data_IF_143476298442
#
_entry.id   IF_143476298442
#
_cell.length_a   1.000
_cell.length_b   1.000
_cell.length_c   1.000
_cell.angle_alpha   90.00
_cell.angle_beta   90.00
_cell.angle_gamma   90.00
#
_symmetry.space_group_name_H-M   'P 1'
#
loop_
_entity.id
_entity.type
_entity.pdbx_description
1 polymer ?
#
# COMPACT_ATOMS: atom_id res chain seq x y z
N UNK A 1 26.28 -8.03 -0.01
CA UNK A 1 24.44 -8.25 -0.23
C UNK A 1 23.75 -7.41 -0.12
N UNK A 2 23.12 -6.38 -0.92
CA UNK A 2 21.96 -5.79 -0.85
C UNK A 2 20.83 -6.21 0.00
N UNK A 3 20.72 -5.63 1.20
CA UNK A 3 19.78 -6.18 2.55
C UNK A 3 18.23 -5.47 1.50
N UNK A 4 17.22 -5.99 2.04
CA UNK A 4 15.93 -6.04 1.33
C UNK A 4 15.18 -4.65 2.69
N UNK A 5 14.25 -3.47 2.13
CA UNK A 5 14.34 -2.56 2.54
C UNK A 5 13.46 -2.45 4.04
N UNK A 6 12.90 -3.69 4.02
CA UNK A 6 12.26 -4.00 4.82
C UNK A 6 12.24 -5.74 5.48
N UNK A 7 11.95 -5.66 6.41
CA UNK A 7 11.78 -7.66 7.28
C UNK A 7 10.60 -8.10 6.91
N UNK A 8 9.43 -7.89 7.04
CA UNK A 8 8.10 -7.89 6.59
C UNK A 8 7.29 -6.62 6.24
N UNK A 9 5.90 -7.25 6.34
CA UNK A 9 4.88 -6.59 5.48
C UNK A 9 3.68 -6.45 5.97
N UNK A 10 2.64 -6.00 6.04
CA UNK A 10 1.25 -5.87 6.50
C UNK A 10 0.85 -5.21 5.84
N UNK A 11 -0.34 -6.40 5.18
CA UNK A 11 -1.16 -5.70 3.92
C UNK A 11 -2.59 -5.98 4.32
N UNK A 12 -3.57 -5.12 3.62
CA UNK A 12 -4.70 -4.48 4.50
C UNK A 12 -5.66 -4.80 2.77
N UNK A 13 -7.04 -4.99 2.97
CA UNK A 13 -7.39 -5.01 1.50
C UNK A 13 -8.58 -3.93 1.01
N UNK A 14 -9.16 -3.74 0.24
CA UNK A 14 -9.62 -2.71 -0.40
C UNK A 14 -11.01 -2.70 0.53
N UNK A 15 -11.85 -1.30 0.58
CA UNK A 15 -13.18 -1.70 1.23
C UNK A 15 -14.26 -2.90 1.40
N UNK A 16 -14.46 -3.49 -0.01
CA UNK A 16 -15.31 -4.40 -0.33
C UNK A 16 -14.67 -5.67 -0.34
N UNK A 17 -13.02 -5.65 -0.34
CA UNK A 17 -12.27 -6.61 -0.52
C UNK A 17 -11.73 -7.73 1.05
N UNK A 18 -11.50 -8.99 0.46
CA UNK A 18 -10.82 -9.51 1.63
C UNK A 18 -9.34 -10.21 1.76
N UNK A 19 -8.80 -10.35 2.79
CA UNK A 19 -7.50 -10.60 2.72
C UNK A 19 -6.95 -11.95 2.10
N UNK A 20 -7.82 -12.70 1.16
CA UNK A 20 -7.64 -13.60 0.44
C UNK A 20 -7.92 -12.86 -1.31
N UNK A 21 -7.55 -11.34 -1.51
CA UNK A 21 -8.13 -11.09 -2.88
C UNK A 21 -7.10 -11.27 -3.65
N UNK A 22 -7.19 -11.66 -5.13
CA UNK A 22 -5.97 -12.06 -5.64
C UNK A 22 -4.71 -11.09 -5.43
N UNK A 23 -4.86 -9.80 -5.78
CA UNK A 23 -3.82 -8.64 -5.84
C UNK A 23 -2.89 -9.05 -4.62
N UNK A 24 -3.35 -9.35 -3.03
CA UNK A 24 -2.94 -9.37 -2.21
C UNK A 24 -2.03 -10.84 -1.86
N UNK A 25 -3.06 -11.75 -2.18
CA UNK A 25 -1.84 -13.16 -2.28
C UNK A 25 -1.17 -12.78 -3.31
N UNK A 26 -1.04 -12.04 -4.46
CA UNK A 26 -0.09 -12.16 -5.46
C UNK A 26 1.32 -11.74 -4.67
N UNK A 27 0.86 -10.31 -4.21
CA UNK A 27 2.39 -10.08 -3.36
C UNK A 27 2.65 -10.78 -2.63
N UNK A 28 2.27 -11.45 -1.71
CA UNK A 28 2.22 -12.38 -0.14
C UNK A 28 3.17 -13.52 -0.94
N UNK A 29 2.76 -14.09 -1.92
CA UNK A 29 3.64 -15.07 -2.51
C UNK A 29 5.04 -14.96 -3.16
N UNK A 30 4.89 -13.90 -4.12
CA UNK A 30 6.09 -12.93 -4.26
C UNK A 30 7.03 -12.62 -3.10
N UNK A 31 6.98 -12.02 -2.23
CA UNK A 31 7.76 -11.77 -1.01
C UNK A 31 8.01 -12.54 -0.49
N UNK A 32 7.14 -13.96 0.15
CA UNK A 32 7.98 -14.76 0.76
C UNK A 32 8.95 -15.57 0.37
N UNK A 33 8.70 -15.34 -1.16
CA UNK A 33 9.64 -16.30 -1.89
C UNK A 33 11.14 -15.97 -1.65
N UNK A 34 10.85 -14.37 -1.43
CA UNK A 34 11.97 -14.02 -1.17
C UNK A 34 12.48 -13.61 -0.11
N UNK A 35 12.22 -14.71 1.07
CA UNK A 35 12.52 -14.56 2.72
C UNK A 35 11.63 -13.51 3.30
N UNK A 36 10.29 -12.67 2.85
CA UNK A 36 9.95 -11.67 3.45
C UNK A 36 8.67 -11.79 4.18
N UNK A 37 8.98 -11.72 5.38
CA UNK A 37 7.35 -12.02 5.71
C UNK A 37 6.48 -11.21 5.71
N UNK A 38 5.21 -11.86 4.86
CA UNK A 38 3.47 -11.39 5.00
C UNK A 38 2.93 -11.55 6.09
N UNK A 39 2.26 -10.75 6.56
CA UNK A 39 0.74 -10.45 7.23
C UNK A 39 -0.37 -10.01 6.67
N UNK A 40 -1.32 -10.61 6.45
CA UNK A 40 -2.30 -9.98 5.28
C UNK A 40 -3.75 -9.97 6.60
N UNK A 41 -4.21 -8.50 6.77
CA UNK A 41 -4.91 -8.42 7.96
C UNK A 41 -6.69 -8.06 7.26
N UNK A 42 -7.97 -8.48 7.97
CA UNK A 42 -8.83 -7.68 7.25
C UNK A 42 -9.66 -6.48 8.71
N UNK A 43 -9.85 -5.81 8.54
CA UNK A 43 -10.53 -4.68 9.48
C UNK A 43 -12.08 -5.30 10.20
N UNK A 44 -11.85 -4.91 11.38
CA UNK A 44 -12.84 -6.07 12.30
C UNK A 44 -14.30 -5.96 11.48
N UNK A 45 -14.85 -5.23 11.04
CA UNK A 45 -16.08 -5.00 10.03
C UNK A 45 -16.14 -5.89 8.99
N UNK A 46 -14.89 -5.75 8.59
CA UNK A 46 -14.84 -6.56 7.36
C UNK A 46 -14.91 -8.39 7.65
N UNK A 47 -14.48 -8.46 8.46
CA UNK A 47 -14.26 -9.89 9.07
C UNK A 47 -14.96 -10.38 9.54
N UNK A 48 -16.01 -9.29 10.04
CA UNK A 48 -17.59 -9.93 10.32
C UNK A 48 -18.80 -9.79 9.87
N UNK A 49 -18.11 -9.20 8.20
CA UNK A 49 -19.01 -9.32 6.97
C UNK A 49 -19.77 -7.73 6.60
N UNK A 50 -19.60 -6.76 7.30
CA UNK A 50 -20.18 -5.54 7.37
C UNK A 50 -20.01 -5.07 6.04
N UNK A 51 -21.38 -4.38 5.68
CA UNK A 51 -20.85 -3.89 4.10
C UNK A 51 -20.57 -2.65 4.28
N UNK A 52 -20.33 -2.09 5.16
CA UNK A 52 -19.49 -0.36 5.41
C UNK A 52 -18.57 -0.72 6.16
N UNK A 53 -17.29 0.36 5.39
CA UNK A 53 -15.91 0.18 6.45
C UNK A 53 -16.15 0.56 8.13
N UNK A 54 -14.78 0.24 8.29
CA UNK A 54 -15.25 0.47 9.94
C UNK A 54 -14.63 2.08 9.87
N UNK A 55 -14.52 2.68 10.81
CA UNK A 55 -13.85 3.78 11.19
C UNK A 55 -12.74 4.37 11.09
N UNK A 56 -12.40 4.94 10.96
CA UNK A 56 -11.03 5.33 10.44
C UNK A 56 -9.74 5.25 11.65
N UNK A 57 -10.01 5.51 12.60
CA UNK A 57 -9.57 4.73 14.14
C UNK A 57 -9.70 3.62 14.43
N UNK A 58 -10.50 2.97 14.66
CA UNK A 58 -10.67 1.36 14.43
C UNK A 58 -9.63 0.62 13.46
N UNK A 59 -9.55 0.87 12.44
CA UNK A 59 -8.63 1.02 11.39
C UNK A 59 -6.98 1.04 11.33
N UNK A 60 -6.78 2.38 12.29
CA UNK A 60 -5.42 2.16 12.08
C UNK A 60 -5.17 1.78 13.54
N UNK A 61 -6.25 1.34 14.33
CA UNK A 61 -5.50 0.47 15.56
C UNK A 61 -5.40 -1.05 15.16
N UNK A 62 -6.31 -1.03 14.37
CA UNK A 62 -6.01 -2.84 13.55
C UNK A 62 -4.70 -2.89 13.10
N UNK A 63 -3.84 -1.70 12.24
CA UNK A 63 -2.79 -1.80 11.40
C UNK A 63 -1.71 -1.93 12.65
N UNK A 64 -1.76 -1.08 13.56
CA UNK A 64 -0.95 -0.78 14.37
C UNK A 64 -0.87 -2.13 15.13
N UNK A 65 -1.57 -2.59 15.67
CA UNK A 65 -1.87 -4.04 16.19
C UNK A 65 -0.93 -4.86 15.59
N UNK A 66 -1.29 -5.06 14.33
CA UNK A 66 -0.77 -6.31 13.29
C UNK A 66 0.85 -5.40 12.86
N UNK A 67 0.79 -4.43 13.54
CA UNK A 67 2.55 -4.12 12.86
C UNK A 67 3.24 -5.01 14.17
N UNK A 68 2.91 -4.25 14.91
CA UNK A 68 3.34 -4.53 16.08
C UNK A 68 3.62 -6.54 16.47
N UNK A 69 2.65 -6.79 16.36
CA UNK A 69 2.67 -8.52 16.05
C UNK A 69 4.01 -9.20 15.04
N UNK A 70 3.80 -8.06 13.60
CA UNK A 70 4.78 -8.94 12.93
C UNK A 70 5.95 -8.33 13.53
N UNK A 71 6.73 -7.43 14.01
CA UNK A 71 7.57 -6.76 14.15
C UNK A 71 8.44 -7.99 15.66
N UNK A 72 7.27 -8.39 16.51
CA UNK A 72 7.25 -9.14 17.52
C UNK A 72 7.88 -10.70 16.75
N UNK A 73 7.11 -10.79 15.85
CA UNK A 73 7.26 -12.32 15.50
C UNK A 73 8.70 -12.85 15.01
N UNK A 74 9.25 -11.36 14.39
CA UNK A 74 10.33 -11.22 13.53
C UNK A 74 11.55 -11.20 14.71
N UNK A 75 11.40 -10.30 15.65
CA UNK A 75 12.35 -9.67 16.34
C UNK A 75 13.35 -8.93 15.80
N UNK A 76 12.06 -7.78 15.50
CA UNK A 76 12.71 -6.71 15.09
C UNK A 76 11.73 -5.45 15.70
N UNK A 77 12.24 -4.19 15.29
CA UNK A 77 11.37 -2.73 15.41
C UNK A 77 10.42 -2.96 14.49
N UNK A 78 9.33 -1.85 14.83
CA UNK A 78 8.30 -1.74 13.83
C UNK A 78 9.09 -1.14 12.54
N UNK A 79 10.10 -0.06 12.71
CA UNK A 79 10.82 0.33 11.70
C UNK A 79 11.00 -0.43 10.55
N UNK A 80 11.00 -1.97 10.70
CA UNK A 80 11.26 -2.63 9.82
C UNK A 80 10.27 -3.72 9.27
N UNK A 81 9.21 -2.76 9.55
CA UNK A 81 8.27 -3.79 9.05
C UNK A 81 7.94 -2.40 7.98
N UNK A 82 6.97 -2.82 6.43
CA UNK A 82 6.48 -1.71 5.70
C UNK A 82 4.82 -2.13 6.05
N UNK A 83 3.98 -1.18 6.11
CA UNK A 83 2.41 -1.69 5.86
C UNK A 83 1.96 -1.13 4.74
N UNK A 84 0.65 -1.20 4.60
CA UNK A 84 -0.29 -0.94 3.16
C UNK A 84 -1.14 -1.61 3.07
N UNK A 85 -1.56 -1.57 1.37
CA UNK A 85 -2.66 -2.10 0.75
C UNK A 85 -3.14 -1.85 -0.43
N UNK A 86 -4.25 -2.35 -0.84
CA UNK A 86 -5.66 -1.89 -1.99
C UNK A 86 -6.40 -0.63 -1.43
N UNK A 87 -6.47 0.23 -2.29
CA UNK A 87 -7.63 1.19 -2.20
C UNK A 87 -7.60 1.97 -0.75
N UNK A 88 -8.88 1.34 -0.12
CA UNK A 88 -9.26 1.61 1.32
C UNK A 88 -7.96 1.14 2.52
N UNK A 89 -7.64 0.30 1.95
CA UNK A 89 -6.53 -0.72 3.01
C UNK A 89 -5.32 0.18 2.92
N UNK A 90 -5.04 0.74 2.07
CA UNK A 90 -3.57 1.40 1.71
C UNK A 90 -3.72 2.87 2.01
N UNK A 91 -5.37 3.27 1.88
CA UNK A 91 -4.98 4.39 2.88
C UNK A 91 -5.17 4.68 4.37
N UNK A 92 -5.73 3.57 4.96
CA UNK A 92 -5.58 3.28 6.32
C UNK A 92 -4.19 3.20 6.64
N UNK A 93 -3.81 2.42 6.10
CA UNK A 93 -1.73 2.36 6.24
C UNK A 93 -1.30 3.65 6.03
N UNK A 94 -1.45 4.74 5.12
CA UNK A 94 -1.23 5.93 5.25
C UNK A 94 -1.18 6.81 6.09
N UNK A 95 -2.52 7.09 6.55
CA UNK A 95 -3.05 7.69 7.95
C UNK A 95 -2.55 6.92 9.68
N UNK A 96 -2.43 6.08 9.58
CA UNK A 96 -1.76 5.11 10.24
C UNK A 96 -0.17 5.69 10.49
N UNK A 97 1.11 6.00 9.03
CA UNK A 97 2.12 6.41 9.62
C UNK A 97 1.95 8.16 9.59
N UNK A 98 0.89 8.65 8.99
CA UNK A 98 1.14 10.04 9.15
C UNK A 98 0.37 10.30 10.68
N UNK A 99 -0.31 9.36 11.06
CA UNK A 99 -0.42 9.44 12.64
C UNK A 99 0.88 8.71 13.81
N UNK A 100 1.69 9.07 13.40
CA UNK A 100 3.21 8.49 13.83
C UNK A 100 3.30 7.22 14.21
N UNK A 101 2.72 6.53 13.84
CA UNK A 101 3.12 4.73 13.55
C UNK A 101 4.86 4.61 12.67
N UNK A 102 5.68 4.56 13.90
CA UNK A 102 7.04 4.26 12.75
C UNK A 102 6.94 2.84 12.23
N UNK A 103 6.84 3.25 10.50
CA UNK A 103 6.79 1.93 10.04
C UNK A 103 8.49 2.22 8.81
N UNK A 104 8.63 0.74 8.42
CA UNK A 104 9.72 0.72 7.09
C UNK A 104 9.66 1.71 6.25
N UNK A 105 7.85 1.67 5.39
CA UNK A 105 7.76 2.48 4.34
C UNK A 105 6.06 2.12 4.07
N UNK A 106 5.83 2.65 3.16
CA UNK A 106 4.19 2.38 2.69
C UNK A 106 4.18 1.72 1.28
N UNK A 107 3.13 0.82 1.44
CA UNK A 107 3.05 -0.58 -0.06
C UNK A 107 1.88 0.11 -0.02
N UNK A 108 1.34 1.09 -1.30
CA UNK A 108 0.01 1.77 -1.66
C UNK A 108 -0.09 1.22 -3.24
N UNK A 109 -1.52 0.35 -3.35
CA UNK A 109 -1.90 -0.49 -4.43
C UNK A 109 -2.87 0.38 -4.57
N UNK A 110 -3.39 0.94 -6.05
CA UNK A 110 -4.38 1.56 -6.59
C UNK A 110 -4.52 2.54 -4.85
N UNK A 111 -4.47 3.54 -4.90
CA UNK A 111 -4.62 4.11 -3.33
C UNK A 111 -5.54 5.46 -4.54
N UNK A 112 -6.53 5.52 -3.58
CA UNK A 112 -7.75 6.70 -4.31
C UNK A 112 -8.00 7.90 -3.45
N UNK A 113 -7.07 8.81 -4.11
CA UNK A 113 -7.26 10.52 -4.35
C UNK A 113 -7.95 11.03 -3.70
N UNK A 114 -8.78 10.89 -4.64
CA UNK A 114 -10.63 11.05 -4.82
C UNK A 114 -11.91 10.01 -4.74
N UNK A 115 -13.25 10.35 -4.09
CA UNK A 115 -14.31 9.69 -4.47
C UNK A 115 -14.25 9.26 -6.93
N UNK A 116 -14.56 8.99 -7.13
CA UNK A 116 -14.98 8.74 -8.83
C UNK A 116 -15.83 9.49 -9.13
N UNK A 117 -16.18 10.26 -9.98
CA UNK A 117 -15.93 11.74 -10.88
C UNK A 117 -16.17 12.70 -9.85
N UNK A 118 -15.23 12.73 -8.41
CA UNK A 118 -15.46 13.95 -7.32
C UNK A 118 -13.85 14.69 -7.09
N UNK A 119 -12.89 14.91 -8.45
CA UNK A 119 -11.14 15.19 -8.26
C UNK A 119 -11.24 15.93 -7.29
N UNK A 120 -12.03 17.10 -6.81
CA UNK A 120 -11.61 18.02 -5.87
C UNK A 120 -11.98 17.47 -4.52
N UNK A 121 -12.71 16.25 -4.51
CA UNK A 121 -12.21 15.83 -3.19
C UNK A 121 -11.15 15.08 -2.29
N UNK A 122 -9.89 15.78 -2.40
CA UNK A 122 -9.35 15.04 -2.37
C UNK A 122 -8.48 14.46 -1.09
N UNK A 123 -8.17 13.09 -0.70
CA UNK A 123 -8.24 12.29 0.24
C UNK A 123 -6.45 12.46 1.01
N UNK A 124 -5.83 13.70 0.39
CA UNK A 124 -4.15 13.82 0.60
C UNK A 124 -4.26 14.73 2.25
N UNK A 125 -4.62 14.44 2.70
CA UNK A 125 -4.54 15.88 3.87
C UNK A 125 -3.05 15.35 4.22
N UNK A 126 -3.32 14.63 4.92
CA UNK A 126 -2.12 14.00 5.51
C UNK A 126 -0.73 13.43 5.17
N UNK A 127 -0.78 13.31 3.79
CA UNK A 127 0.72 13.64 2.97
C UNK A 127 2.13 14.23 3.18
N UNK A 128 1.65 15.64 3.58
CA UNK A 128 3.01 16.20 4.31
C UNK A 128 3.15 15.47 5.71
N UNK A 129 2.59 14.35 6.11
CA UNK A 129 3.49 14.15 7.62
C UNK A 129 3.93 12.82 7.29
N UNK A 130 3.77 12.20 5.93
CA UNK A 130 4.22 11.54 5.43
C UNK A 130 6.05 11.36 5.21
N UNK A 131 6.97 10.70 6.52
CA UNK A 131 7.88 10.88 6.32
C UNK A 131 8.88 9.75 5.81
N UNK A 132 8.11 8.70 5.67
CA UNK A 132 8.55 7.55 5.49
C UNK A 132 8.68 6.98 3.75
N UNK A 133 9.27 5.85 3.49
CA UNK A 133 9.44 6.03 1.90
C UNK A 133 8.35 5.26 1.35
N UNK A 134 8.03 5.86 0.28
CA UNK A 134 6.57 5.27 -0.57
C UNK A 134 6.56 4.76 -1.67
N UNK A 135 5.85 3.64 -1.76
CA UNK A 135 5.45 2.74 -3.18
C UNK A 135 4.03 3.35 -3.14
N UNK A 136 3.79 3.85 -4.49
CA UNK A 136 2.85 4.21 -5.05
C UNK A 136 2.48 3.08 -6.43
N UNK A 137 1.91 2.05 -6.73
CA UNK A 137 1.35 0.96 -7.55
C UNK A 137 0.01 1.35 -8.49
N UNK A 138 -0.17 1.96 -9.14
CA UNK A 138 -1.45 2.31 -10.07
C UNK A 138 -1.80 1.75 -11.53
N UNK A 139 -2.75 1.57 -12.17
CA UNK A 139 -3.59 1.43 -12.89
C UNK A 139 -3.42 2.95 -13.75
N UNK A 140 -2.56 2.88 -15.76
CA UNK A 140 -3.01 4.04 -15.76
C UNK A 140 -4.33 4.71 -16.60
N UNK A 141 -5.53 3.58 -16.01
CA UNK A 141 -6.85 4.01 -16.40
C UNK A 141 -7.99 3.78 -14.77
N UNK A 142 -6.74 4.60 -13.92
CA UNK A 142 -7.86 4.41 -12.45
C UNK A 142 -8.35 5.36 -12.57
N UNK A 143 -10.23 5.47 -12.48
CA UNK A 143 -10.54 6.49 -12.20
C UNK A 143 -10.89 6.89 -10.71
N UNK A 144 -9.91 6.84 -9.75
CA UNK A 144 -9.79 7.53 -8.31
C UNK A 144 -8.45 7.96 -8.04
N UNK A 145 -7.27 7.63 -9.42
CA UNK A 145 -6.26 8.35 -9.38
C UNK A 145 -5.28 8.91 -10.48
N UNK A 146 -5.70 9.42 -11.55
CA UNK A 146 -5.22 9.63 -12.93
C UNK A 146 -3.13 9.53 -12.66
N UNK A 147 -2.82 9.29 -13.45
CA UNK A 147 -0.98 9.50 -13.67
C UNK A 147 -0.60 10.67 -13.04
N UNK A 148 -1.37 11.63 -14.10
CA UNK A 148 -0.82 13.17 -13.20
C UNK A 148 -1.85 13.59 -12.00
N UNK A 149 -2.85 13.24 -11.72
CA UNK A 149 -3.23 13.81 -9.98
C UNK A 149 -2.53 13.24 -9.20
N UNK A 150 -1.90 11.64 -9.62
CA UNK A 150 -1.39 10.80 -8.47
C UNK A 150 0.45 11.94 -8.50
N UNK A 151 0.75 11.70 -9.51
CA UNK A 151 2.28 13.12 -9.62
C UNK A 151 1.74 14.26 -8.96
N UNK A 152 1.29 14.55 -8.91
CA UNK A 152 0.93 16.31 -8.43
C UNK A 152 0.64 15.82 -6.99
N UNK A 153 -0.04 15.14 -6.52
CA UNK A 153 -0.60 14.96 -5.12
C UNK A 153 0.59 14.51 -4.46
N UNK A 154 1.60 13.37 -4.75
CA UNK A 154 2.45 13.02 -4.04
C UNK A 154 3.50 14.05 -3.49
N UNK A 155 3.47 15.50 -4.21
CA UNK A 155 5.04 16.01 -4.17
C UNK A 155 4.54 16.93 -3.04
N UNK A 156 3.95 16.53 -2.46
CA UNK A 156 3.25 17.27 -0.64
C UNK A 156 4.05 15.95 0.01
N UNK A 157 4.73 14.85 -0.35
CA UNK A 157 4.85 13.79 0.33
C UNK A 157 6.45 14.17 0.48
N UNK A 158 6.93 14.26 2.09
CA UNK A 158 8.34 14.86 2.72
C UNK A 158 9.25 13.39 1.87
N UNK A 159 8.88 12.24 2.35
CA UNK A 159 9.17 11.38 2.37
C UNK A 159 9.92 10.44 0.86
N UNK A 160 10.46 9.62 0.33
CA UNK A 160 11.11 8.97 -0.84
C UNK A 160 9.63 8.77 -1.26
N UNK A 161 9.68 9.33 -2.95
CA UNK A 161 8.03 9.11 -3.61
C UNK A 161 8.52 8.06 -4.48
N UNK A 162 8.08 6.63 -4.79
CA UNK A 162 8.37 6.04 -6.24
C UNK A 162 6.74 5.56 -6.59
N UNK A 163 6.65 6.08 -8.07
CA UNK A 163 5.39 6.10 -8.66
C UNK A 163 5.52 4.32 -9.65
N UNK A 164 4.73 3.19 -9.71
CA UNK A 164 4.83 2.38 -10.34
C UNK A 164 3.05 2.48 -11.23
N UNK A 165 3.68 2.80 -12.66
CA UNK A 165 2.27 2.29 -13.31
C UNK A 165 2.21 0.98 -14.09
N UNK A 166 1.04 0.44 -13.97
CA UNK A 166 0.66 -0.68 -15.15
C UNK A 166 -0.48 -0.56 -15.68
N UNK A 167 -0.30 -1.57 -17.14
CA UNK A 167 -1.40 -1.39 -17.54
C UNK A 167 -3.13 -1.57 -16.78
N UNK A 168 -3.98 -1.04 -16.48
CA UNK A 168 -5.16 -1.30 -15.25
C UNK A 168 -6.32 -0.51 -14.81
N UNK A 169 -6.88 -0.55 -14.35
CA UNK A 169 -7.39 0.23 -13.92
C UNK A 169 -7.65 0.10 -12.36
N UNK A 170 -8.89 0.81 -11.32
CA UNK A 170 -8.66 0.55 -10.40
C UNK A 170 -8.09 -0.76 -9.54
N UNK A 171 -9.17 -1.67 -10.34
CA UNK A 171 -9.46 -3.33 -9.91
C UNK A 171 -7.86 -4.37 -10.13
N UNK A 172 -7.14 -3.79 -11.18
CA UNK A 172 -6.05 -4.05 -11.43
C UNK A 172 -6.00 -6.15 -12.01
N UNK A 173 -7.12 -5.76 -12.01
CA UNK A 173 -7.58 -7.41 -12.62
C UNK A 173 -6.95 -7.52 -14.03
N UNK A 174 -6.29 -8.60 -14.19
CA UNK A 174 -5.00 -9.49 -14.93
C UNK A 174 -3.62 -8.75 -15.19
N UNK A 175 -3.31 -7.72 -14.50
CA UNK A 175 -1.98 -7.00 -13.78
C UNK A 175 -1.68 -7.20 -12.31
N UNK A 176 -2.42 -8.16 -11.43
CA UNK A 176 -1.91 -8.56 -10.07
C UNK A 176 -0.55 -9.18 -9.63
N UNK A 177 0.14 -9.46 -10.60
CA UNK A 177 1.11 -10.00 -10.82
C UNK A 177 2.46 -8.88 -11.17
N UNK A 178 1.98 -7.71 -12.38
CA UNK A 178 2.64 -6.91 -12.81
C UNK A 178 2.97 -5.91 -11.36
N UNK A 179 1.64 -5.52 -10.87
CA UNK A 179 1.26 -4.82 -9.32
C UNK A 179 2.46 -5.48 -8.47
N UNK A 180 2.67 -6.84 -8.19
CA UNK A 180 2.97 -7.71 -6.85
C UNK A 180 4.58 -7.47 -7.63
N UNK A 181 5.19 -7.59 -9.07
CA UNK A 181 6.68 -7.25 -8.89
C UNK A 181 7.16 -6.27 -8.90
N UNK A 182 6.19 -5.09 -8.96
CA UNK A 182 6.74 -3.78 -8.76
C UNK A 182 6.70 -4.04 -7.17
N UNK A 183 5.89 -3.67 -6.27
CA UNK A 183 6.31 -4.30 -4.96
C UNK A 183 7.66 -4.87 -4.69
N UNK A 184 7.76 -6.27 -5.93
CA UNK A 184 9.26 -6.71 -4.95
C UNK A 184 10.56 -5.93 -5.58
N UNK A 185 10.27 -5.31 -6.34
CA UNK A 185 11.22 -4.81 -7.02
C UNK A 185 12.05 -3.56 -5.79
N UNK A 186 10.72 -2.74 -5.74
CA UNK A 186 11.15 -2.17 -4.17
C UNK A 186 11.42 -2.44 -3.07
N UNK A 187 10.83 -3.48 -2.53
CA UNK A 187 11.25 -3.84 -0.93
C UNK A 187 12.72 -4.68 -1.49
N UNK A 188 13.47 -4.99 -2.77
CA UNK A 188 14.69 -5.10 -2.77
C UNK A 188 15.70 -3.84 -3.43
N UNK A 189 15.24 -2.80 -2.95
CA UNK A 189 16.04 -1.61 -3.18
C UNK A 189 16.37 -1.22 -4.75
N UNK A 190 15.49 -1.86 -5.65
CA UNK A 190 15.36 -1.98 -6.95
C UNK A 190 14.77 -0.34 -7.40
N UNK A 191 15.41 0.20 -7.99
CA UNK A 191 14.45 1.70 -8.70
C UNK A 191 13.90 0.56 -10.04
N UNK A 192 12.73 0.89 -9.36
CA UNK A 192 11.69 0.55 -10.70
C UNK A 192 11.58 1.81 -11.88
N UNK A 193 12.02 1.38 -13.22
CA UNK A 193 11.81 2.39 -14.00
C UNK A 193 10.68 3.06 -14.09
N UNK A 194 10.71 4.94 -13.76
CA UNK A 194 9.24 5.50 -14.16
C UNK A 194 9.52 5.13 -15.73
N UNK A 195 8.11 4.18 -16.08
CA UNK A 195 7.55 3.92 -17.21
C UNK A 195 8.45 3.55 -18.88
N UNK A 196 8.36 2.32 -18.39
CA UNK A 196 9.13 2.04 -19.79
C UNK A 196 7.08 2.05 -20.58
N UNK A 197 7.60 2.83 -21.51
CA UNK A 197 6.90 2.77 -22.86
C UNK A 197 7.51 1.83 -23.88
N UNK A 198 7.04 0.93 -23.70
CA UNK A 198 6.91 -0.39 -24.71
C UNK A 198 6.57 0.38 -26.50
N UNK A 199 7.14 0.55 -26.92
CA UNK A 199 6.89 0.98 -28.54
C UNK A 199 5.53 0.03 -29.24
#
# INVERSE_FOLDING_TARGET
MSGTRFAGVVLTPGAGGRRTSSGLVAIDEQLTSLGIAVTRVEFPGQAAGKARPDPPEVCIETVRDATTSLARQLSVGTDRVAIGGRSFGGRMCSLAAAAGLEVAGLVLVSYPLHPPKQPDRLRTSHFPDLHVPCLFVSGRRDPFATPEELERATAAIPGEVTITLVDGDHSLRRTERDAAAAVVAWAMGGVVPRGATNP
#
